data_IF_464715443200
#
_entry.id   IF_464715443200
#
_cell.length_a   1.000
_cell.length_b   1.000
_cell.length_c   1.000
_cell.angle_alpha   90.00
_cell.angle_beta   90.00
_cell.angle_gamma   90.00
#
_symmetry.space_group_name_H-M   'P 1'
#
loop_
_entity.id
_entity.type
_entity.pdbx_description
1 polymer ?
#
# COMPACT_ATOMS: atom_id res chain seq x y z
N UNK A 1 1.17 113.46 -6.56
CA UNK A 1 1.16 113.20 -5.09
C UNK A 1 -0.24 111.48 -5.68
N UNK A 2 0.42 110.90 -6.17
CA UNK A 2 -0.65 109.69 -6.01
C UNK A 2 -0.92 108.77 -4.93
N UNK A 3 -2.10 108.58 -4.00
CA UNK A 3 -2.21 107.73 -3.03
C UNK A 3 -3.33 106.39 -3.65
N UNK A 4 -2.15 105.44 -3.23
CA UNK A 4 -2.40 104.01 -3.72
C UNK A 4 -3.02 103.52 -2.73
N UNK A 5 -4.69 103.22 -2.32
CA UNK A 5 -5.17 102.94 -1.63
C UNK A 5 -5.07 100.97 -1.81
N UNK A 6 -4.40 100.48 -0.97
CA UNK A 6 -4.39 98.92 -0.75
C UNK A 6 -5.59 98.22 -0.40
N UNK A 7 -7.01 97.75 -1.39
CA UNK A 7 -7.50 97.10 -0.53
C UNK A 7 -7.17 95.82 -0.73
N UNK A 8 -7.45 95.05 0.82
CA UNK A 8 -6.76 93.75 0.61
C UNK A 8 -8.13 92.59 0.30
N UNK A 9 -7.59 92.10 -0.66
CA UNK A 9 -8.76 91.29 -1.47
C UNK A 9 -9.37 90.03 -0.45
N UNK A 10 -10.28 89.98 0.45
CA UNK A 10 -10.46 89.10 1.02
C UNK A 10 -10.99 88.05 0.20
N UNK A 11 -10.44 87.01 0.19
CA UNK A 11 -10.53 85.53 0.04
C UNK A 11 -11.57 84.56 0.83
N UNK A 12 -12.45 84.84 1.18
CA UNK A 12 -13.11 83.77 1.57
C UNK A 12 -12.94 82.45 0.85
N UNK A 13 -12.44 81.51 2.14
CA UNK A 13 -11.96 80.23 1.34
C UNK A 13 -13.67 79.71 1.00
N UNK A 14 -14.12 78.84 -0.07
CA UNK A 14 -15.62 78.28 0.01
C UNK A 14 -16.12 77.53 1.12
N UNK A 15 -17.31 77.34 1.32
CA UNK A 15 -17.44 76.71 2.68
C UNK A 15 -17.85 75.14 2.04
N UNK A 16 -16.69 74.62 1.94
CA UNK A 16 -16.20 73.50 1.15
C UNK A 16 -16.80 71.93 2.40
N UNK A 17 -17.23 72.82 3.91
CA UNK A 17 -17.56 71.82 4.48
C UNK A 17 -18.89 70.74 4.57
N UNK A 18 -19.77 71.09 4.25
CA UNK A 18 -21.01 70.22 3.86
C UNK A 18 -20.94 69.24 3.02
N UNK A 19 -20.62 69.69 1.74
CA UNK A 19 -20.18 68.72 0.51
C UNK A 19 -19.23 67.13 1.03
N UNK A 20 -18.12 67.79 1.28
CA UNK A 20 -17.04 67.31 1.67
C UNK A 20 -17.36 65.73 2.57
N UNK A 21 -18.13 66.58 3.62
CA UNK A 21 -19.03 65.59 4.67
C UNK A 21 -19.97 64.57 3.86
N UNK A 22 -20.66 64.60 2.88
CA UNK A 22 -21.71 64.10 2.31
C UNK A 22 -20.43 63.16 2.10
N UNK A 23 -19.48 63.59 0.97
CA UNK A 23 -18.83 62.67 0.07
C UNK A 23 -18.38 61.46 0.82
N UNK A 24 -17.14 62.29 2.19
CA UNK A 24 -16.65 61.22 3.08
C UNK A 24 -17.74 60.17 3.70
N UNK A 25 -19.16 60.66 4.18
CA UNK A 25 -20.01 59.91 4.70
C UNK A 25 -20.72 58.56 3.66
N UNK A 26 -20.62 59.28 2.23
CA UNK A 26 -20.84 58.46 1.28
C UNK A 26 -19.90 56.99 0.94
N UNK A 27 -18.41 57.96 0.91
CA UNK A 27 -17.55 56.59 1.25
C UNK A 27 -17.56 55.44 2.58
N UNK A 28 -17.76 56.33 3.08
CA UNK A 28 -17.44 55.53 4.62
C UNK A 28 -18.59 54.21 4.18
N UNK A 29 -19.88 54.65 3.72
CA UNK A 29 -21.07 53.89 4.02
C UNK A 29 -21.02 53.06 2.98
N UNK A 30 -20.18 53.24 1.59
CA UNK A 30 -19.71 52.34 0.61
C UNK A 30 -18.40 51.37 0.65
N UNK A 31 -17.51 51.87 1.80
CA UNK A 31 -16.56 51.10 2.41
C UNK A 31 -17.28 49.94 3.31
N UNK A 32 -17.99 50.40 4.01
CA UNK A 32 -18.89 49.36 5.00
C UNK A 32 -19.22 48.00 4.61
N UNK A 33 -20.27 48.72 3.32
CA UNK A 33 -21.04 47.68 1.89
C UNK A 33 -19.80 46.76 1.21
N UNK A 34 -19.01 47.39 0.94
CA UNK A 34 -17.81 46.68 -0.22
C UNK A 34 -17.07 45.49 1.59
N UNK A 35 -17.33 46.14 2.80
CA UNK A 35 -16.01 44.65 3.51
C UNK A 35 -17.17 43.81 4.48
N UNK A 36 -18.73 44.25 3.88
CA UNK A 36 -19.78 43.21 4.69
C UNK A 36 -19.42 41.85 4.30
N UNK A 37 -18.87 41.66 3.12
CA UNK A 37 -18.92 40.31 2.03
C UNK A 37 -17.78 39.83 2.31
N UNK A 38 -17.72 38.79 2.23
CA UNK A 38 -17.19 37.25 2.77
C UNK A 38 -17.16 35.92 1.73
N UNK A 39 -16.36 35.74 0.73
CA UNK A 39 -16.60 34.01 0.15
C UNK A 39 -15.89 33.37 1.22
N UNK A 40 -16.05 32.05 0.97
CA UNK A 40 -15.82 30.78 1.44
C UNK A 40 -15.79 29.60 0.38
N UNK A 41 -14.76 28.83 0.25
CA UNK A 41 -14.37 27.97 -1.08
C UNK A 41 -15.19 26.59 -0.40
N UNK A 42 -15.67 26.30 -1.63
CA UNK A 42 -16.17 24.84 -1.73
C UNK A 42 -15.32 23.87 -1.28
N UNK A 43 -15.71 23.08 0.31
CA UNK A 43 -14.79 22.10 0.74
C UNK A 43 -13.98 23.02 2.02
N UNK A 44 -14.52 24.34 2.10
CA UNK A 44 -14.14 25.47 3.68
C UNK A 44 -15.32 25.13 4.34
N UNK A 45 -15.23 25.79 5.43
CA UNK A 45 -16.25 26.75 6.28
C UNK A 45 -15.41 27.48 6.95
N UNK A 46 -16.51 28.71 7.15
CA UNK A 46 -16.30 29.49 7.69
C UNK A 46 -16.67 29.92 8.78
N UNK A 47 -15.83 30.12 9.97
CA UNK A 47 -16.07 30.31 11.26
C UNK A 47 -15.91 31.80 11.40
N UNK A 48 -17.22 32.19 11.93
CA UNK A 48 -17.69 34.23 12.04
C UNK A 48 -17.74 34.18 13.76
N UNK A 49 -17.17 35.08 14.01
CA UNK A 49 -16.86 35.14 15.61
C UNK A 49 -17.15 36.61 15.76
N UNK A 50 -17.56 37.45 16.76
CA UNK A 50 -18.30 38.66 17.16
C UNK A 50 -17.43 38.84 18.89
N UNK A 51 -16.66 39.95 18.09
CA UNK A 51 -15.56 40.20 19.73
C UNK A 51 -14.48 38.78 20.39
N UNK A 52 -14.56 38.04 19.46
CA UNK A 52 -13.62 36.93 19.39
C UNK A 52 -14.60 35.66 19.96
N UNK A 53 -15.84 35.83 20.12
CA UNK A 53 -16.92 34.99 20.75
C UNK A 53 -17.55 33.99 19.27
N UNK A 54 -17.25 32.84 19.12
CA UNK A 54 -17.96 32.09 18.29
C UNK A 54 -19.66 32.52 18.21
N UNK A 55 -19.93 32.86 16.86
CA UNK A 55 -20.95 33.20 16.51
C UNK A 55 -21.82 31.99 15.60
N UNK A 56 -21.41 31.47 14.42
CA UNK A 56 -21.53 30.68 13.29
C UNK A 56 -21.10 30.51 12.19
N UNK A 57 -21.41 29.36 11.98
CA UNK A 57 -20.51 28.35 10.40
C UNK A 57 -21.06 29.41 9.43
N UNK A 58 -20.12 29.45 8.51
CA UNK A 58 -20.57 30.08 7.32
C UNK A 58 -20.49 28.94 6.35
N UNK A 59 -21.48 28.74 5.58
CA UNK A 59 -21.26 27.68 4.43
C UNK A 59 -20.62 28.24 3.38
N UNK A 60 -20.04 27.41 2.18
CA UNK A 60 -19.58 28.17 0.93
C UNK A 60 -20.18 28.87 0.36
N UNK A 61 -19.89 29.86 -0.43
CA UNK A 61 -20.14 30.73 -0.79
C UNK A 61 -20.13 31.99 -0.59
N UNK A 62 -21.10 32.91 -1.11
CA UNK A 62 -21.10 34.52 -0.31
C UNK A 62 -21.83 34.70 0.70
N UNK A 63 -21.40 35.52 1.26
CA UNK A 63 -21.51 35.56 3.40
C UNK A 63 -21.78 36.46 3.55
N UNK A 64 -22.03 37.11 4.65
CA UNK A 64 -22.27 38.79 5.01
C UNK A 64 -21.62 38.52 6.33
N UNK A 65 -20.55 39.35 7.12
CA UNK A 65 -20.26 39.63 8.19
C UNK A 65 -20.53 41.26 8.57
N UNK A 66 -20.48 41.57 9.86
CA UNK A 66 -20.51 42.87 10.56
C UNK A 66 -19.07 43.91 10.37
N UNK A 67 -18.69 44.02 9.93
CA UNK A 67 -17.53 44.40 9.83
C UNK A 67 -17.16 45.19 11.17
N UNK A 68 -15.67 45.64 11.57
CA UNK A 68 -15.59 46.15 12.57
C UNK A 68 -16.16 45.15 13.82
N UNK A 69 -16.96 44.44 14.10
CA UNK A 69 -17.42 43.62 14.45
C UNK A 69 -17.56 42.07 14.61
N UNK A 70 -17.33 41.72 13.53
CA UNK A 70 -17.11 40.19 13.01
C UNK A 70 -15.90 40.17 12.60
N UNK A 71 -15.07 38.69 13.17
CA UNK A 71 -14.12 38.47 12.04
C UNK A 71 -14.57 37.08 11.32
N UNK A 72 -13.41 36.34 10.29
CA UNK A 72 -13.78 35.34 9.95
C UNK A 72 -12.85 34.56 9.86
N UNK A 73 -12.53 33.86 9.95
CA UNK A 73 -12.06 32.42 9.66
C UNK A 73 -12.09 31.33 9.06
N UNK A 74 -11.20 31.09 8.08
CA UNK A 74 -11.98 29.44 6.94
C UNK A 74 -11.39 28.21 7.44
N UNK A 75 -12.15 27.11 7.79
CA UNK A 75 -11.13 25.88 8.05
C UNK A 75 -11.40 25.05 6.77
N UNK A 76 -10.54 24.31 6.94
CA UNK A 76 -10.95 23.39 5.13
C UNK A 76 -11.47 22.01 6.16
N UNK A 77 -12.30 21.19 4.93
CA UNK A 77 -12.66 20.36 5.45
C UNK A 77 -12.69 19.21 4.54
N UNK A 78 -11.20 19.47 3.49
CA UNK A 78 -10.43 18.38 2.36
C UNK A 78 -9.64 17.88 3.33
N UNK A 79 -9.41 16.76 2.65
CA UNK A 79 -8.56 15.06 3.38
C UNK A 79 -6.57 16.45 3.23
N UNK A 80 -6.92 15.86 4.71
CA UNK A 80 -5.45 16.19 4.82
C UNK A 80 -4.73 15.22 4.99
N UNK A 81 -3.20 15.04 4.47
CA UNK A 81 -2.42 14.15 4.22
C UNK A 81 -0.78 14.02 5.37
N UNK A 82 -0.93 13.71 6.45
CA UNK A 82 0.39 14.19 7.25
C UNK A 82 1.34 12.62 7.61
N UNK A 83 2.51 12.80 7.09
CA UNK A 83 3.44 11.72 6.93
C UNK A 83 4.85 11.85 8.41
N UNK A 84 4.63 10.72 8.53
CA UNK A 84 5.53 10.56 10.06
C UNK A 84 6.70 9.26 9.61
N UNK A 85 7.91 9.70 10.16
CA UNK A 85 9.10 8.53 10.23
C UNK A 85 9.24 8.73 11.78
N UNK A 86 9.05 7.21 12.39
CA UNK A 86 9.05 6.68 13.11
C UNK A 86 9.64 5.65 13.72
N UNK A 87 11.05 5.50 14.30
CA UNK A 87 11.72 4.96 14.82
C UNK A 87 10.65 3.30 16.03
N UNK A 88 11.13 2.76 15.36
CA UNK A 88 10.19 1.79 16.41
C UNK A 88 10.81 0.41 16.68
N UNK A 89 10.50 -0.77 17.46
CA UNK A 89 11.27 -1.60 17.25
C UNK A 89 10.03 -2.85 17.49
N UNK A 90 10.71 -4.06 16.40
CA UNK A 90 10.04 -5.50 16.94
C UNK A 90 9.80 -5.88 17.74
N UNK A 91 8.30 -7.19 17.78
CA UNK A 91 8.85 -8.05 19.26
C UNK A 91 9.78 -8.54 19.21
N UNK A 92 10.67 -9.10 18.40
CA UNK A 92 11.83 -10.11 18.46
C UNK A 92 13.11 -8.69 18.74
N UNK A 93 12.75 -7.85 18.98
CA UNK A 93 13.82 -6.20 19.12
C UNK A 93 14.36 -6.02 18.34
N UNK A 94 13.91 -5.99 17.10
CA UNK A 94 14.82 -5.71 15.43
C UNK A 94 14.11 -4.22 15.54
N UNK A 95 15.33 -3.30 15.94
CA UNK A 95 15.02 -1.48 15.10
C UNK A 95 14.45 -1.36 13.37
N UNK A 96 13.93 -0.46 13.49
CA UNK A 96 13.41 -0.71 12.13
C UNK A 96 12.72 1.25 12.41
N UNK A 97 12.66 1.63 11.12
CA UNK A 97 12.17 3.36 11.01
C UNK A 97 11.07 2.58 9.85
N UNK A 98 9.52 3.14 10.51
CA UNK A 98 8.55 3.02 9.72
C UNK A 98 8.21 4.20 9.22
N UNK A 99 8.08 4.64 7.99
CA UNK A 99 7.01 5.72 7.33
C UNK A 99 5.38 5.48 7.04
N UNK A 100 5.18 6.56 7.69
CA UNK A 100 3.36 6.20 7.80
C UNK A 100 2.52 6.84 7.51
N UNK A 101 1.89 7.15 6.70
CA UNK A 101 1.07 8.14 6.08
C UNK A 101 -0.53 8.19 6.48
N UNK A 102 -0.82 9.40 6.91
CA UNK A 102 -2.50 9.18 7.46
C UNK A 102 -2.94 10.23 6.31
N UNK A 103 -4.18 9.78 6.20
CA UNK A 103 -5.46 10.85 5.64
C UNK A 103 -6.76 10.82 6.64
N UNK A 104 -6.75 12.43 6.94
CA UNK A 104 -7.72 12.60 7.77
C UNK A 104 -8.38 14.12 7.33
N UNK A 105 -9.38 14.24 7.68
CA UNK A 105 -10.11 15.75 7.54
C UNK A 105 -10.78 15.96 8.54
N UNK A 106 -11.40 17.21 9.16
CA UNK A 106 -11.94 17.75 10.51
C UNK A 106 -13.27 17.74 10.07
N UNK A 107 -14.08 17.16 11.70
CA UNK A 107 -15.20 16.83 11.27
C UNK A 107 -16.20 17.98 11.57
N UNK A 108 -16.97 18.07 10.84
CA UNK A 108 -18.14 19.50 10.38
C UNK A 108 -18.71 20.48 11.53
N UNK A 109 -19.14 18.93 11.91
CA UNK A 109 -20.16 19.22 13.70
C UNK A 109 -19.25 19.21 14.66
N UNK A 110 -18.24 19.36 14.61
CA UNK A 110 -17.13 19.89 15.48
C UNK A 110 -15.91 21.10 15.96
N UNK A 111 -16.51 21.71 14.45
CA UNK A 111 -15.34 23.17 13.74
C UNK A 111 -15.68 24.28 14.79
N UNK A 112 -16.75 23.85 15.96
CA UNK A 112 -16.67 25.13 16.76
C UNK A 112 -15.94 24.77 17.60
N UNK A 113 -15.35 23.61 18.26
CA UNK A 113 -14.43 22.94 19.31
C UNK A 113 -12.90 22.81 18.76
N UNK A 114 -12.91 22.31 17.19
CA UNK A 114 -11.49 22.58 16.83
C UNK A 114 -11.09 23.91 17.04
N UNK A 115 -12.01 25.32 16.14
CA UNK A 115 -11.26 26.80 16.61
C UNK A 115 -10.72 27.14 17.97
N UNK A 116 -12.06 26.59 18.87
CA UNK A 116 -12.16 27.34 20.47
C UNK A 116 -10.82 26.21 21.13
N UNK A 117 -10.48 25.29 20.99
CA UNK A 117 -9.01 24.27 21.97
C UNK A 117 -8.02 24.32 20.76
N UNK A 118 -7.56 24.51 19.44
CA UNK A 118 -7.04 24.59 18.83
C UNK A 118 -6.62 25.77 17.88
N UNK A 119 -7.84 26.39 17.29
CA UNK A 119 -7.28 27.47 16.49
C UNK A 119 -7.08 27.06 15.17
N UNK A 120 -6.97 26.03 14.60
CA UNK A 120 -6.41 25.97 13.37
C UNK A 120 -6.03 24.27 13.10
N UNK A 121 -5.76 23.85 11.80
CA UNK A 121 -5.59 22.88 11.61
C UNK A 121 -4.33 22.43 11.89
N UNK A 122 -3.22 22.96 11.70
CA UNK A 122 -1.81 22.46 11.65
C UNK A 122 -1.54 22.12 13.91
N UNK A 123 -2.35 23.13 14.21
CA UNK A 123 -2.32 23.13 15.57
C UNK A 123 -2.62 22.16 16.34
N UNK A 124 -4.46 21.27 15.78
CA UNK A 124 -4.90 20.52 16.14
C UNK A 124 -3.97 19.09 15.48
N UNK A 125 -3.30 18.96 14.39
CA UNK A 125 -2.61 17.83 14.33
C UNK A 125 -1.37 18.00 15.05
N UNK A 126 -0.34 19.06 15.65
CA UNK A 126 0.58 19.09 16.40
C UNK A 126 -0.05 18.44 17.63
N UNK A 127 -1.02 18.76 18.26
CA UNK A 127 -1.76 18.83 19.40
C UNK A 127 -2.12 17.25 19.94
N UNK A 128 -2.78 16.86 18.64
CA UNK A 128 -3.83 15.25 18.95
C UNK A 128 -2.78 14.30 17.97
N UNK A 129 -2.80 14.31 16.89
CA UNK A 129 -2.11 13.27 16.21
C UNK A 129 -0.77 13.36 16.35
N UNK A 130 0.40 14.01 16.75
CA UNK A 130 1.66 14.00 16.69
C UNK A 130 2.25 13.28 17.96
N UNK A 131 1.65 13.56 18.91
CA UNK A 131 1.67 12.29 20.39
C UNK A 131 1.46 11.07 20.60
N UNK A 132 -0.09 11.17 19.64
CA UNK A 132 -1.03 9.97 19.93
C UNK A 132 -0.72 8.54 18.66
N UNK A 133 -0.34 8.98 17.28
CA UNK A 133 -0.40 8.57 16.11
C UNK A 133 1.08 7.28 16.67
N UNK A 134 2.12 7.98 16.70
CA UNK A 134 3.53 7.63 17.14
C UNK A 134 3.62 5.87 17.83
N UNK A 135 2.44 6.62 19.31
CA UNK A 135 2.39 5.91 20.52
C UNK A 135 1.50 4.39 19.83
N UNK A 136 0.59 4.67 19.56
CA UNK A 136 -0.41 4.02 18.86
C UNK A 136 0.32 2.60 17.81
N UNK A 137 1.23 3.11 16.57
CA UNK A 137 1.83 2.43 15.54
C UNK A 137 2.81 1.76 16.45
N UNK A 138 3.54 2.15 17.10
CA UNK A 138 4.67 1.57 18.05
C UNK A 138 4.19 0.31 18.58
N UNK A 139 2.71 0.51 19.60
CA UNK A 139 1.88 -0.70 20.57
C UNK A 139 1.97 -1.56 19.05
N UNK A 140 1.54 -1.45 17.81
CA UNK A 140 1.10 -2.57 17.03
C UNK A 140 1.95 -3.21 16.41
N UNK A 141 2.95 -2.46 15.70
CA UNK A 141 4.41 -2.75 15.62
C UNK A 141 5.29 -3.62 16.32
N UNK A 142 5.17 -3.72 17.55
CA UNK A 142 6.16 -4.16 18.74
C UNK A 142 5.37 -6.03 18.92
N UNK A 143 3.95 -5.74 18.46
CA UNK A 143 3.46 -6.99 18.76
C UNK A 143 3.46 -8.03 17.16
N UNK A 144 4.20 -7.01 16.37
CA UNK A 144 4.83 -8.44 15.08
C UNK A 144 6.45 -8.66 15.46
N UNK A 145 6.77 -9.97 14.98
CA UNK A 145 8.11 -10.56 14.45
C UNK A 145 8.49 -9.67 13.48
N UNK A 146 9.64 -8.86 13.43
CA UNK A 146 10.43 -8.77 11.90
C UNK A 146 10.18 -9.16 10.40
N UNK A 147 9.92 -10.26 10.47
CA UNK A 147 9.98 -11.31 9.18
C UNK A 147 8.08 -11.25 8.84
N UNK A 148 7.36 -11.25 9.98
CA UNK A 148 6.14 -11.50 10.07
C UNK A 148 5.64 -10.02 9.80
N UNK A 149 5.97 -8.74 9.71
CA UNK A 149 5.32 -7.04 9.33
C UNK A 149 5.87 -7.44 8.22
N UNK A 150 6.41 -8.34 7.56
CA UNK A 150 6.75 -8.05 6.21
C UNK A 150 5.99 -8.80 5.38
N UNK A 151 5.94 -9.84 5.73
CA UNK A 151 4.56 -11.06 4.95
C UNK A 151 3.59 -10.65 5.28
N UNK A 152 2.91 -10.52 6.45
CA UNK A 152 1.41 -10.03 6.46
C UNK A 152 1.26 -8.64 6.72
N UNK A 153 2.22 -7.52 5.62
CA UNK A 153 2.25 -5.92 5.41
C UNK A 153 0.63 -6.01 5.82
N UNK A 154 -0.92 -6.88 5.28
CA UNK A 154 -1.89 -6.09 4.96
C UNK A 154 -2.87 -6.44 6.46
N UNK A 155 -2.10 -7.49 7.10
CA UNK A 155 -2.67 -7.93 8.25
C UNK A 155 -2.18 -6.35 9.24
N UNK A 156 -0.97 -6.30 9.46
CA UNK A 156 -0.24 -5.09 10.05
C UNK A 156 -0.83 -3.70 9.60
N UNK A 157 -1.06 -3.43 8.78
CA UNK A 157 -1.86 -2.30 8.28
C UNK A 157 -3.45 -2.19 8.82
N UNK A 158 -4.14 -2.76 8.48
CA UNK A 158 -5.58 -3.01 9.02
C UNK A 158 -5.06 -2.92 11.15
N UNK A 159 -4.62 -3.35 11.74
CA UNK A 159 -4.35 -3.63 13.28
C UNK A 159 -3.85 -2.07 13.46
N UNK A 160 -3.00 -1.48 12.43
CA UNK A 160 -2.30 -0.08 12.60
C UNK A 160 -3.80 0.64 12.78
N UNK A 161 -4.31 0.95 11.39
CA UNK A 161 -5.47 1.54 11.34
C UNK A 161 -6.55 1.42 12.43
N UNK A 162 -6.96 0.28 12.68
CA UNK A 162 -8.07 -0.29 13.95
C UNK A 162 -7.34 0.69 15.65
N UNK A 163 -6.21 0.49 15.35
CA UNK A 163 -5.65 1.17 16.78
C UNK A 163 -5.36 2.56 16.72
N UNK A 164 -4.95 3.35 15.48
CA UNK A 164 -4.75 4.62 15.46
C UNK A 164 -6.47 5.25 15.51
N UNK A 165 -7.13 4.64 14.87
CA UNK A 165 -8.64 4.84 14.93
C UNK A 165 -9.36 5.21 16.53
N UNK A 166 -9.01 4.05 17.04
CA UNK A 166 -9.35 4.11 18.54
C UNK A 166 -9.00 5.20 19.31
N UNK A 167 -7.52 5.41 18.92
CA UNK A 167 -7.01 6.19 20.09
C UNK A 167 -7.03 7.52 19.50
N UNK A 168 -7.39 8.17 17.97
CA UNK A 168 -7.34 9.48 17.22
C UNK A 168 -8.71 9.51 17.40
N UNK A 169 -9.98 9.09 17.86
CA UNK A 169 -11.24 9.69 18.07
C UNK A 169 -11.20 11.09 18.59
N UNK A 170 -12.32 11.84 18.34
CA UNK A 170 -12.35 13.54 18.46
C UNK A 170 -12.98 14.22 17.20
N UNK A 171 -12.41 15.42 17.08
CA UNK A 171 -12.44 16.16 16.38
C UNK A 171 -12.39 16.08 14.37
N UNK A 172 -11.65 14.76 14.55
CA UNK A 172 -11.25 14.38 13.00
C UNK A 172 -11.90 12.72 13.12
N UNK A 173 -11.85 12.97 11.41
CA UNK A 173 -12.11 11.75 11.26
C UNK A 173 -11.03 10.99 10.06
N UNK A 174 -10.39 9.63 10.79
CA UNK A 174 -9.26 9.07 10.13
C UNK A 174 -10.06 8.39 8.84
N UNK A 175 -9.52 8.62 7.34
CA UNK A 175 -10.36 7.95 6.11
C UNK A 175 -9.34 6.21 5.78
N UNK A 176 -7.44 6.90 6.32
CA UNK A 176 -6.67 6.04 6.17
C UNK A 176 -5.29 5.81 6.87
N UNK A 177 -4.83 4.86 7.34
CA UNK A 177 -3.55 4.68 7.55
C UNK A 177 -2.77 3.87 7.26
N UNK A 178 -1.52 4.63 5.90
CA UNK A 178 -0.71 3.44 5.51
C UNK A 178 0.46 3.27 6.32
N UNK A 179 0.91 2.09 6.00
CA UNK A 179 2.84 2.20 6.54
C UNK A 179 3.39 1.67 5.11
N UNK A 180 3.86 3.20 4.54
CA UNK A 180 4.94 3.16 3.57
C UNK A 180 5.91 3.00 3.38
N UNK A 181 6.72 2.39 4.18
CA UNK A 181 7.85 1.68 4.29
C UNK A 181 8.28 1.21 5.44
N UNK A 182 9.16 0.18 5.84
CA UNK A 182 9.31 -0.39 7.09
C UNK A 182 10.95 -0.51 6.51
N UNK A 183 11.80 0.17 7.28
CA UNK A 183 13.30 -0.02 6.98
C UNK A 183 13.96 -0.50 8.31
N UNK A 184 14.51 -1.63 7.84
CA UNK A 184 15.13 -2.37 9.41
C UNK A 184 16.59 -2.23 9.06
N UNK A 185 17.30 -2.37 10.58
CA UNK A 185 18.94 -1.86 10.32
C UNK A 185 19.25 -2.88 9.72
N UNK A 186 20.78 -2.20 8.98
CA UNK A 186 21.64 -2.97 7.92
C UNK A 186 22.21 -3.95 8.56
N UNK A 187 22.57 -4.05 10.05
CA UNK A 187 22.85 -5.61 10.09
C UNK A 187 21.56 -7.04 10.40
N UNK A 188 20.64 -6.16 10.55
CA UNK A 188 19.22 -7.25 10.24
C UNK A 188 19.52 -7.86 9.32
N UNK A 189 19.31 -6.83 7.92
CA UNK A 189 19.20 -7.12 6.90
C UNK A 189 20.44 -8.10 6.39
N UNK A 190 21.51 -7.74 6.71
CA UNK A 190 22.39 -8.42 6.26
C UNK A 190 22.73 -10.31 6.91
N UNK A 191 22.05 -10.39 8.09
CA UNK A 191 21.62 -11.40 8.73
C UNK A 191 20.21 -12.40 7.80
N UNK A 192 19.66 -11.45 7.61
CA UNK A 192 18.13 -11.86 6.91
C UNK A 192 18.94 -12.72 5.15
N UNK A 193 19.39 -12.06 4.83
CA UNK A 193 20.58 -12.34 3.53
C UNK A 193 21.20 -13.63 3.50
N UNK A 194 21.79 -13.69 4.57
CA UNK A 194 22.66 -14.88 4.99
C UNK A 194 22.00 -15.67 5.22
N UNK A 195 21.20 -15.68 5.93
CA UNK A 195 20.26 -17.10 6.11
C UNK A 195 19.68 -17.09 4.88
N UNK A 196 18.90 -16.21 4.00
CA UNK A 196 18.27 -16.52 2.77
C UNK A 196 19.65 -18.10 2.16
N UNK A 197 20.69 -17.38 1.71
CA UNK A 197 21.20 -18.01 1.24
C UNK A 197 22.26 -19.13 1.40
N UNK A 198 21.91 -19.33 3.02
CA UNK A 198 22.15 -20.50 3.44
C UNK A 198 21.14 -21.86 3.78
N UNK A 199 19.62 -21.12 3.26
CA UNK A 199 18.32 -22.11 3.24
C UNK A 199 18.34 -22.49 1.48
N UNK A 200 18.81 -21.46 0.60
CA UNK A 200 18.89 -21.97 -0.86
C UNK A 200 20.23 -23.02 -0.98
N UNK A 201 21.14 -22.78 -0.14
CA UNK A 201 22.38 -24.24 -0.43
C UNK A 201 21.86 -25.19 -0.16
N UNK A 202 20.88 -25.16 1.14
CA UNK A 202 20.66 -26.68 1.69
C UNK A 202 19.71 -27.25 0.89
N UNK A 203 18.27 -26.49 0.20
CA UNK A 203 17.30 -26.62 -0.82
C UNK A 203 18.02 -27.47 -2.27
N UNK A 204 19.46 -26.53 -2.65
CA UNK A 204 20.11 -27.06 -3.59
C UNK A 204 20.58 -28.82 -3.42
N UNK A 205 21.38 -28.45 -2.16
CA UNK A 205 21.66 -29.87 -1.45
C UNK A 205 20.96 -31.05 -2.03
N UNK A 206 19.35 -30.43 -1.07
CA UNK A 206 18.29 -31.74 -1.17
C UNK A 206 17.79 -32.35 -2.66
N UNK A 207 17.90 -31.29 -3.28
CA UNK A 207 17.42 -31.31 -4.55
C UNK A 207 18.58 -32.47 -5.15
N UNK A 208 19.92 -31.97 -5.44
CA UNK A 208 20.74 -33.09 -5.77
C UNK A 208 20.40 -34.22 -5.33
N UNK A 209 20.63 -34.47 -3.77
CA UNK A 209 20.57 -35.59 -3.62
C UNK A 209 19.21 -36.39 -4.12
N UNK A 210 18.40 -35.74 -4.46
CA UNK A 210 16.99 -36.26 -4.78
C UNK A 210 17.83 -36.90 -6.39
N UNK A 211 17.83 -35.95 -6.59
CA UNK A 211 18.20 -36.38 -8.51
C UNK A 211 19.33 -37.43 -8.37
N UNK A 212 20.22 -37.46 -7.17
CA UNK A 212 21.08 -38.97 -7.61
C UNK A 212 20.09 -39.93 -7.13
N UNK A 213 19.15 -40.07 -6.37
CA UNK A 213 18.46 -40.80 -5.73
C UNK A 213 17.65 -41.39 -7.05
N UNK A 214 16.96 -40.38 -7.44
CA UNK A 214 16.11 -41.24 -8.83
C UNK A 214 17.18 -41.50 -9.89
N UNK A 215 18.58 -40.87 -10.02
CA UNK A 215 18.88 -41.63 -11.42
C UNK A 215 19.86 -42.93 -10.94
N UNK A 216 19.79 -43.16 -10.11
CA UNK A 216 20.16 -44.83 -9.33
C UNK A 216 19.02 -45.68 -9.41
N UNK A 217 18.01 -45.14 -9.18
CA UNK A 217 16.74 -46.12 -9.30
C UNK A 217 16.51 -46.34 -10.94
N UNK A 218 16.50 -45.22 -12.11
CA UNK A 218 16.61 -45.74 -13.16
C UNK A 218 17.83 -46.39 -13.71
N UNK A 219 19.03 -45.90 -12.74
CA UNK A 219 20.05 -47.42 -13.78
C UNK A 219 19.83 -48.82 -13.29
N UNK A 220 19.16 -48.64 -11.78
CA UNK A 220 18.66 -50.33 -11.34
C UNK A 220 17.28 -51.08 -12.30
N UNK A 221 16.08 -49.99 -12.44
CA UNK A 221 15.36 -50.31 -13.69
C UNK A 221 15.88 -50.59 -14.98
N UNK A 222 16.72 -49.65 -15.55
CA UNK A 222 17.24 -49.84 -16.60
C UNK A 222 17.61 -51.52 -17.25
N UNK A 223 19.04 -51.39 -16.08
CA UNK A 223 19.62 -52.98 -15.63
C UNK A 223 18.56 -53.85 -15.67
N UNK A 224 17.49 -53.99 -14.84
CA UNK A 224 16.07 -54.95 -14.71
C UNK A 224 15.89 -55.27 -16.02
N UNK A 225 15.07 -54.37 -16.74
CA UNK A 225 14.74 -54.15 -17.99
C UNK A 225 15.77 -54.94 -18.60
N UNK A 226 16.91 -54.44 -18.82
CA UNK A 226 17.78 -55.35 -20.03
C UNK A 226 17.86 -57.18 -19.61
N UNK A 227 18.03 -57.20 -18.03
CA UNK A 227 18.45 -58.53 -17.69
C UNK A 227 16.72 -59.39 -18.65
N UNK A 228 15.80 -58.53 -18.08
CA UNK A 228 14.68 -59.62 -18.64
C UNK A 228 14.20 -59.64 -19.93
N UNK A 229 14.63 -58.79 -20.45
CA UNK A 229 14.63 -58.37 -22.10
C UNK A 229 16.07 -59.76 -22.66
N UNK A 230 16.93 -60.27 -21.98
CA UNK A 230 18.01 -61.00 -22.42
C UNK A 230 17.13 -62.29 -21.96
N UNK A 231 16.69 -62.44 -21.11
CA UNK A 231 15.93 -63.78 -21.00
C UNK A 231 14.61 -63.93 -21.50
N UNK A 232 13.93 -63.30 -22.15
CA UNK A 232 12.64 -63.55 -23.25
C UNK A 232 13.10 -63.96 -24.33
N UNK A 233 14.39 -62.96 -24.84
CA UNK A 233 14.97 -62.99 -26.03
C UNK A 233 15.69 -65.14 -26.07
N UNK A 234 16.24 -65.20 -24.66
CA UNK A 234 17.17 -66.51 -25.04
C UNK A 234 15.65 -67.54 -25.00
N UNK A 235 14.82 -67.16 -24.29
CA UNK A 235 13.76 -67.92 -24.37
C UNK A 235 12.64 -68.56 -25.88
N UNK A 236 12.39 -67.26 -26.19
CA UNK A 236 12.09 -67.27 -27.44
C UNK A 236 13.13 -68.14 -28.28
N UNK A 237 14.41 -67.79 -28.32
CA UNK A 237 15.40 -68.89 -28.96
C UNK A 237 15.14 -70.21 -28.36
N UNK A 238 15.06 -70.28 -27.72
CA UNK A 238 14.99 -72.23 -27.16
C UNK A 238 13.67 -72.47 -27.67
N UNK A 239 12.59 -71.76 -27.67
CA UNK A 239 11.42 -72.66 -28.22
C UNK A 239 11.68 -72.43 -29.52
N UNK A 240 12.11 -71.55 -30.46
CA UNK A 240 11.92 -71.76 -32.09
C UNK A 240 13.05 -72.31 -32.42
N UNK A 241 13.81 -72.98 -31.87
CA UNK A 241 15.31 -73.91 -32.07
C UNK A 241 14.29 -75.76 -31.42
N UNK A 242 13.66 -75.98 -30.78
CA UNK A 242 12.64 -77.05 -29.87
C UNK A 242 11.65 -76.85 -30.92
N UNK A 243 11.14 -76.00 -31.91
CA UNK A 243 10.12 -76.10 -32.86
C UNK A 243 10.55 -76.59 -34.35
N UNK A 244 11.43 -76.15 -34.62
CA UNK A 244 12.63 -76.20 -35.82
C UNK A 244 12.81 -78.18 -35.72
N UNK A 245 13.30 -78.17 -34.71
CA UNK A 245 13.51 -79.56 -34.49
C UNK A 245 12.14 -80.78 -34.49
N UNK A 246 11.38 -80.13 -33.68
CA UNK A 246 10.22 -80.95 -33.95
C UNK A 246 9.56 -80.98 -35.18
N UNK A 247 9.87 -79.68 -36.14
CA UNK A 247 8.81 -79.81 -37.50
C UNK A 247 9.75 -80.80 -38.49
N UNK A 248 11.62 -80.69 -37.94
CA UNK A 248 12.70 -81.51 -38.68
C UNK A 248 11.99 -83.02 -38.53
N UNK A 249 11.83 -83.44 -37.29
CA UNK A 249 11.92 -84.51 -36.69
C UNK A 249 10.23 -85.32 -37.53
N UNK A 250 9.65 -84.55 -37.18
CA UNK A 250 8.11 -85.17 -38.32
C UNK A 250 8.07 -84.52 -39.70
N UNK A 251 8.89 -84.30 -40.60
CA UNK A 251 8.94 -84.10 -41.58
C UNK A 251 9.91 -85.16 -41.98
N UNK A 252 11.55 -86.01 -40.97
CA UNK A 252 12.08 -86.63 -41.34
C UNK A 252 10.97 -88.33 -41.37
N UNK A 253 10.25 -88.13 -40.51
CA UNK A 253 9.31 -89.13 -39.91
C UNK A 253 8.20 -89.60 -41.64
N UNK A 254 7.83 -88.27 -41.61
CA UNK A 254 6.89 -88.33 -42.89
C UNK A 254 7.70 -88.76 -44.13
N UNK A 255 8.46 -88.52 -44.53
CA UNK A 255 9.62 -89.26 -45.58
C UNK A 255 9.92 -90.74 -45.14
N UNK A 256 10.11 -91.31 -44.11
CA UNK A 256 10.46 -92.72 -43.39
C UNK A 256 8.82 -92.99 -44.06
N UNK A 257 7.72 -93.11 -43.44
CA UNK A 257 6.78 -93.42 -43.70
C UNK A 257 6.17 -93.59 -45.19
N UNK A 258 6.62 -92.30 -45.64
CA UNK A 258 6.24 -92.50 -47.49
C UNK A 258 7.26 -93.57 -47.88
N UNK A 259 8.68 -93.69 -47.71
CA UNK A 259 9.42 -94.55 -48.59
C UNK A 259 8.68 -95.93 -47.80
N UNK A 260 8.57 -96.27 -46.79
CA UNK A 260 7.75 -97.42 -46.57
C UNK A 260 6.76 -97.91 -47.30
N UNK A 261 5.99 -97.03 -47.55
CA UNK A 261 4.41 -97.14 -48.45
C UNK A 261 5.08 -97.60 -49.88
N UNK A 262 6.21 -96.77 -50.19
CA UNK A 262 6.89 -97.02 -51.72
C UNK A 262 7.60 -97.53 -51.86
N UNK A 263 8.31 -98.77 -52.08
CA UNK A 263 9.61 -98.88 -52.23
C UNK A 263 10.46 -98.44 -53.46
N UNK A 264 9.82 -98.41 -54.41
CA UNK A 264 10.31 -98.09 -55.69
C UNK A 264 10.85 -96.23 -55.75
N UNK A 265 10.62 -95.49 -54.61
CA UNK A 265 10.92 -94.32 -54.60
C UNK A 265 12.69 -93.90 -53.97
N UNK A 266 13.24 -95.51 -53.65
CA UNK A 266 14.41 -94.87 -53.14
C UNK A 266 15.67 -94.89 -54.66
N UNK A 267 15.29 -95.69 -55.76
CA UNK A 267 15.84 -95.40 -56.73
C UNK A 267 16.08 -93.75 -57.40
N UNK A 268 15.11 -93.11 -56.90
CA UNK A 268 15.07 -91.84 -57.53
C UNK A 268 15.50 -90.10 -56.31
N UNK A 269 16.06 -90.54 -55.46
CA UNK A 269 16.69 -89.80 -54.79
C UNK A 269 18.42 -90.38 -54.33
#
# INVERSE_FOLDING_TARGET
>A
MFDVSKNPINIKPPSAGKPAFFVALAAFVAFIIFSSYFTVDQGERGIVLRFGAFQRIAEPGLNFKIPLLESTHTISLQTQVSHFQLPAYSRDQQPATLDVSINWHAQESELQKIYSEFGSLPSLEARIIQPRLPQAVKTVFGSYVAASSIQNRAKLNADIYDSVSKVLQGPILIESVQLDNIDFSEAYEQSVEQRMLAEVEVAKLQQNALREKVQAEITVTQAKAQAESVKAQAAAQADATRMKGEAEAAAIKAKGDALRQNPNLVELI
#
